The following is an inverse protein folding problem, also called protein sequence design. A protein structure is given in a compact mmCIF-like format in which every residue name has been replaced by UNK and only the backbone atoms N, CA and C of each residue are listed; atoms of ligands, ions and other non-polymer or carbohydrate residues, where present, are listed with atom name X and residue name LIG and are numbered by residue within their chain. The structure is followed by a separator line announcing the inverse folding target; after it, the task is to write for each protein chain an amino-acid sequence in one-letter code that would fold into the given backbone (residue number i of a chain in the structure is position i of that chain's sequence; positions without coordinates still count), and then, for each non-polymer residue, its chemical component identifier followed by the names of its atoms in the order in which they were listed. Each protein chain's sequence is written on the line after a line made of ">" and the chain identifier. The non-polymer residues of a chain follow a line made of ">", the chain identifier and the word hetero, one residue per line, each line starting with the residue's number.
data_IF_606933898116
#
_entry.id   IF_606933898116
#
_cell.length_a   1.000
_cell.length_b   1.000
_cell.length_c   1.000
_cell.angle_alpha   90.00
_cell.angle_beta   90.00
_cell.angle_gamma   90.00
#
_symmetry.space_group_name_H-M   'P 1'
#
loop_
_entity.id
_entity.type
_entity.pdbx_description
1 polymer ?
#
# COMPACT_ATOMS: atom_id res chain seq x y z
N UNK A 1 -2.87 32.92 -43.84
CA UNK A 1 -2.36 32.13 -43.95
C UNK A 1 -2.16 31.49 -42.35
N UNK A 2 -2.77 30.99 -41.79
CA UNK A 2 -3.07 29.32 -41.15
C UNK A 2 -2.10 28.84 -40.30
N UNK A 3 -2.63 27.98 -39.36
CA UNK A 3 -1.97 27.31 -38.54
C UNK A 3 -1.04 27.65 -37.19
N UNK A 4 -1.99 28.28 -36.20
CA UNK A 4 -2.51 27.24 -35.55
C UNK A 4 -1.42 26.01 -34.73
N UNK A 5 -0.58 26.39 -33.67
CA UNK A 5 0.09 25.70 -32.44
C UNK A 5 -0.04 25.69 -31.12
N UNK A 6 -1.80 25.36 -31.08
CA UNK A 6 -2.10 25.99 -29.29
C UNK A 6 -1.09 24.77 -28.96
N UNK A 7 -0.64 25.38 -27.71
CA UNK A 7 0.10 24.93 -26.52
C UNK A 7 -1.01 23.12 -26.17
N UNK A 8 -1.01 22.19 -26.37
CA UNK A 8 -1.17 21.24 -26.50
C UNK A 8 -1.11 20.89 -24.72
N UNK A 9 -2.41 21.47 -24.18
CA UNK A 9 -2.19 21.55 -22.42
C UNK A 9 -3.11 20.09 -22.77
N UNK A 10 -1.95 19.11 -22.77
CA UNK A 10 -2.21 17.84 -21.98
C UNK A 10 -1.21 17.81 -20.47
N UNK A 11 -2.37 18.28 -19.33
CA UNK A 11 -2.35 18.08 -18.01
C UNK A 11 -2.54 16.39 -17.98
N UNK A 12 -1.32 16.12 -17.76
CA UNK A 12 -1.38 14.57 -17.26
C UNK A 12 -2.02 14.93 -15.86
N UNK A 13 -3.43 14.79 -15.94
CA UNK A 13 -4.09 14.62 -14.65
C UNK A 13 -3.41 14.03 -13.41
N UNK A 14 -2.92 15.13 -13.24
CA UNK A 14 -2.96 14.54 -10.91
C UNK A 14 -3.80 13.39 -11.11
N UNK A 15 -3.54 12.19 -11.16
CA UNK A 15 -3.74 11.05 -10.71
C UNK A 15 -3.00 10.54 -9.50
N UNK A 16 -1.94 11.31 -9.35
CA UNK A 16 -1.40 11.12 -7.86
C UNK A 16 -1.97 12.29 -7.03
N UNK A 17 -2.75 13.25 -7.32
CA UNK A 17 -3.35 13.65 -6.51
C UNK A 17 -4.79 13.45 -5.56
N UNK A 18 -5.19 11.90 -5.89
CA UNK A 18 -5.71 10.90 -4.95
C UNK A 18 -4.83 9.79 -4.59
N UNK A 19 -3.96 10.17 -3.74
CA UNK A 19 -3.57 9.40 -2.57
C UNK A 19 -4.68 9.72 -1.89
N UNK A 20 -5.51 9.22 -2.25
CA UNK A 20 -7.03 9.03 -1.00
C UNK A 20 -6.07 8.84 0.36
N UNK A 21 -6.09 9.61 0.97
CA UNK A 21 -5.68 9.36 2.70
C UNK A 21 -6.07 7.97 2.99
N UNK A 22 -6.49 7.31 3.08
CA UNK A 22 -7.24 5.98 3.56
C UNK A 22 -7.06 6.06 4.88
N UNK A 23 -8.20 6.92 5.35
CA UNK A 23 -8.59 7.15 6.69
C UNK A 23 -8.38 5.52 7.46
N UNK A 24 -7.22 5.45 7.50
CA UNK A 24 -6.47 3.72 8.49
C UNK A 24 -7.09 3.67 9.89
N UNK A 25 -7.72 3.14 10.61
CA UNK A 25 -7.60 3.10 12.01
C UNK A 25 -6.10 2.42 12.47
N UNK A 26 -5.67 1.72 11.72
CA UNK A 26 -4.70 0.79 11.88
C UNK A 26 -3.38 1.89 11.24
N UNK A 27 -2.20 2.11 12.61
CA UNK A 27 -1.13 2.65 12.23
C UNK A 27 -0.09 2.28 11.85
N UNK A 28 -0.10 0.75 12.20
CA UNK A 28 1.22 -0.04 12.35
C UNK A 28 0.74 -1.48 11.85
N UNK A 29 1.63 -1.82 10.54
CA UNK A 29 1.12 -3.54 10.29
C UNK A 29 2.64 -4.12 10.62
N UNK A 30 2.67 -5.00 10.88
CA UNK A 30 3.94 -5.42 11.68
C UNK A 30 3.97 -7.02 11.39
N UNK A 31 4.99 -7.97 11.18
CA UNK A 31 5.05 -9.26 11.61
C UNK A 31 5.49 -9.53 13.21
N UNK A 32 4.66 -10.14 14.11
CA UNK A 32 5.10 -10.61 15.24
C UNK A 32 6.56 -10.90 15.22
N UNK A 33 6.94 -11.68 14.79
CA UNK A 33 8.62 -12.77 15.01
C UNK A 33 9.20 -11.36 14.45
N UNK A 34 9.32 -10.93 13.69
CA UNK A 34 10.50 -10.45 13.44
C UNK A 34 10.44 -8.48 13.59
N UNK A 35 9.04 -7.89 13.72
CA UNK A 35 8.88 -6.64 13.11
C UNK A 35 8.84 -5.96 12.32
N UNK A 36 9.07 -6.75 11.15
CA UNK A 36 9.00 -6.20 9.60
C UNK A 36 7.66 -5.61 9.08
N UNK A 37 7.61 -4.72 8.82
CA UNK A 37 6.51 -4.45 7.94
C UNK A 37 6.13 -4.38 6.65
N UNK A 38 4.78 -3.69 5.77
CA UNK A 38 4.56 -3.75 5.10
C UNK A 38 5.23 -2.88 4.09
N UNK A 39 5.68 -1.55 4.87
CA UNK A 39 6.79 -0.48 4.43
C UNK A 39 8.10 -0.86 4.56
N UNK A 40 8.55 -2.45 4.58
CA UNK A 40 9.29 -2.79 4.18
C UNK A 40 9.63 -3.69 2.64
N UNK A 41 8.19 -3.49 2.39
CA UNK A 41 8.12 -4.40 1.25
C UNK A 41 8.11 -6.09 1.95
N UNK A 42 7.55 -6.60 2.67
CA UNK A 42 7.09 -7.91 3.16
C UNK A 42 5.16 -8.01 2.59
N UNK A 43 5.17 -8.64 2.61
CA UNK A 43 3.82 -9.58 2.92
C UNK A 43 3.00 -9.83 4.23
N UNK A 44 2.12 -9.33 4.51
CA UNK A 44 1.69 -9.10 6.12
C UNK A 44 0.60 -10.00 6.37
N UNK A 45 0.02 -11.44 6.44
CA UNK A 45 -0.62 -12.19 7.01
C UNK A 45 -1.65 -11.87 8.06
N UNK A 46 -2.54 -11.78 8.32
CA UNK A 46 -3.16 -12.12 10.13
C UNK A 46 -4.17 -13.45 9.60
N UNK A 47 -3.55 -13.98 10.94
CA UNK A 47 -4.02 -15.36 11.13
C UNK A 47 -4.72 -15.33 12.61
N UNK A 48 -5.97 -15.63 13.01
CA UNK A 48 -6.94 -16.00 13.81
C UNK A 48 -6.81 -17.08 14.56
N UNK A 49 -6.69 -16.68 15.90
CA UNK A 49 -5.51 -18.40 16.96
C UNK A 49 -7.04 -17.83 17.21
N UNK A 50 -6.93 -18.57 18.86
CA UNK A 50 -8.08 -18.80 19.77
C UNK A 50 -7.89 -17.62 20.94
N UNK A 51 -6.51 -16.68 20.85
CA UNK A 51 -6.28 -15.75 21.62
C UNK A 51 -6.77 -14.57 20.60
N UNK A 52 -6.44 -14.41 19.54
CA UNK A 52 -6.92 -13.22 19.12
C UNK A 52 -6.18 -13.51 17.98
N UNK A 53 -5.82 -12.26 17.50
CA UNK A 53 -5.24 -12.27 15.88
C UNK A 53 -3.70 -11.95 15.67
N UNK A 54 -2.80 -12.71 15.24
CA UNK A 54 -1.21 -12.35 15.08
C UNK A 54 -0.96 -12.23 13.61
N UNK A 55 -0.20 -11.30 13.87
CA UNK A 55 0.49 -10.71 12.15
C UNK A 55 1.62 -11.57 12.16
N UNK A 56 2.02 -12.10 10.42
CA UNK A 56 3.29 -12.77 10.19
C UNK A 56 3.44 -12.65 8.79
N UNK A 57 4.67 -12.20 8.89
CA UNK A 57 5.48 -12.12 7.68
C UNK A 57 5.46 -13.37 6.48
N UNK A 58 5.32 -12.76 5.00
CA UNK A 58 5.90 -13.89 3.68
C UNK A 58 6.80 -15.01 4.24
N UNK A 59 7.97 -15.02 4.92
CA UNK A 59 9.04 -15.28 5.49
C UNK A 59 8.87 -16.36 6.63
N UNK A 60 7.85 -15.92 7.43
CA UNK A 60 7.42 -16.71 8.55
C UNK A 60 6.18 -17.60 8.70
N UNK A 61 5.40 -17.42 7.73
CA UNK A 61 4.25 -17.94 7.00
C UNK A 61 4.30 -17.96 5.62
N UNK A 62 4.60 -19.05 5.21
CA UNK A 62 4.71 -18.91 3.92
C UNK A 62 3.39 -19.35 3.24
N UNK A 63 2.90 -18.37 2.12
CA UNK A 63 1.87 -18.83 1.87
C UNK A 63 1.92 -20.20 0.96
N UNK A 64 1.77 -21.38 0.94
CA UNK A 64 1.85 -22.62 0.35
C UNK A 64 0.73 -22.32 -1.33
#
# INVERSE_FOLDING_TARGET
>A
MTMQGANQTIMQKMHILKSQTISSSVSKVECYICGKGIDEGHSITAKTLPNGIVLFCDVHYPLQ
#
